data_IF_136099267062
#
_entry.id   IF_136099267062
#
_cell.length_a   1.000
_cell.length_b   1.000
_cell.length_c   1.000
_cell.angle_alpha   90.00
_cell.angle_beta   90.00
_cell.angle_gamma   90.00
#
_symmetry.space_group_name_H-M   'P 1'
#
loop_
_entity.id
_entity.type
_entity.pdbx_description
1 polymer ?
#
# COMPACT_ATOMS: atom_id res chain seq x y z
N UNK A 1 -30.17 18.97 -2.36
CA UNK A 1 -28.70 18.90 -2.21
C UNK A 1 -28.79 16.88 -2.40
N UNK A 2 -27.87 16.78 -3.25
CA UNK A 2 -27.99 15.29 -3.22
C UNK A 2 -26.65 14.87 -2.70
N UNK A 3 -26.65 13.60 -1.93
CA UNK A 3 -25.12 13.52 -1.13
C UNK A 3 -25.09 12.33 -1.88
N UNK A 4 -23.82 12.88 -2.71
CA UNK A 4 -22.72 11.82 -2.92
C UNK A 4 -22.08 11.11 -2.16
N UNK A 5 -22.84 9.77 -1.89
CA UNK A 5 -22.15 8.33 -1.78
C UNK A 5 -21.56 8.50 -2.80
N UNK A 6 -20.47 8.06 -1.96
CA UNK A 6 -18.82 7.34 -2.83
C UNK A 6 -19.70 5.79 -3.38
N UNK A 7 -19.41 5.73 -5.02
CA UNK A 7 -19.99 4.66 -5.37
C UNK A 7 -19.81 3.40 -4.71
N UNK A 8 -20.35 2.32 -4.09
CA UNK A 8 -20.44 0.58 -3.55
C UNK A 8 -19.04 0.28 -2.79
N UNK A 9 -20.15 -0.05 -1.72
CA UNK A 9 -19.30 -0.76 -0.15
C UNK A 9 -18.09 -1.35 -0.56
N UNK A 10 -16.76 -0.45 -0.06
CA UNK A 10 -15.46 -1.27 -0.31
C UNK A 10 -15.77 -2.84 0.25
N UNK A 11 -14.90 -3.57 -0.41
CA UNK A 11 -15.46 -5.35 0.05
C UNK A 11 -15.19 -5.22 1.08
N UNK A 12 -14.64 -4.80 1.88
CA UNK A 12 -13.94 -4.87 3.31
C UNK A 12 -13.33 -3.59 3.87
N UNK A 13 -14.01 -3.37 5.16
CA UNK A 13 -13.29 -1.91 5.87
C UNK A 13 -11.81 -2.32 6.29
N UNK A 14 -11.33 -1.27 5.98
CA UNK A 14 -9.77 -1.57 6.58
C UNK A 14 -9.33 0.14 6.90
N UNK A 15 -8.63 -0.82 8.49
CA UNK A 15 -7.79 0.75 8.98
C UNK A 15 -6.16 0.32 8.33
N UNK A 16 -5.38 1.65 8.38
CA UNK A 16 -4.31 1.70 8.21
C UNK A 16 -3.64 1.02 7.19
N UNK A 17 -4.58 1.12 6.39
CA UNK A 17 -4.57 0.82 4.80
C UNK A 17 -3.50 1.70 3.94
N UNK A 18 -2.98 1.52 2.86
CA UNK A 18 -2.71 2.56 2.10
C UNK A 18 -3.58 2.83 0.87
N UNK A 19 -3.71 4.08 0.30
CA UNK A 19 -4.15 4.38 -1.08
C UNK A 19 -3.42 4.89 -1.91
N UNK A 20 -3.57 4.56 -3.11
CA UNK A 20 -2.84 4.98 -4.37
C UNK A 20 -3.94 5.30 -5.35
N UNK A 21 -3.57 6.30 -6.25
CA UNK A 21 -4.97 6.53 -7.90
C UNK A 21 -3.73 6.63 -8.86
N UNK A 22 -4.45 5.97 -9.91
CA UNK A 22 -4.34 6.98 -11.02
C UNK A 22 -5.40 7.23 -11.82
N UNK A 23 -5.42 7.89 -13.13
CA UNK A 23 -6.22 8.40 -13.85
C UNK A 23 -7.64 7.55 -14.01
N UNK A 24 -6.96 6.16 -14.09
CA UNK A 24 -8.53 4.98 -14.54
C UNK A 24 -8.85 4.21 -12.80
N UNK A 25 -8.33 3.96 -12.05
CA UNK A 25 -8.13 3.08 -11.31
C UNK A 25 -7.57 4.15 -9.63
N UNK A 26 -8.25 3.64 -8.13
CA UNK A 26 -7.72 3.98 -7.29
C UNK A 26 -7.65 2.04 -6.46
N UNK A 27 -6.63 1.85 -5.63
CA UNK A 27 -5.96 0.99 -5.17
C UNK A 27 -6.02 1.00 -3.97
N UNK A 28 -6.66 0.14 -2.80
CA UNK A 28 -6.36 0.08 -1.86
C UNK A 28 -6.10 -1.28 -1.50
N UNK A 29 -4.66 -1.18 -0.14
CA UNK A 29 -3.52 -2.14 -0.33
C UNK A 29 -3.48 -2.30 0.80
N UNK A 30 -3.77 -3.57 1.58
CA UNK A 30 -3.29 -3.84 2.80
C UNK A 30 -3.67 -3.21 4.07
N UNK A 31 -3.37 -3.29 5.32
CA UNK A 31 -4.07 -2.86 6.28
C UNK A 31 -5.07 -3.90 7.41
N UNK A 32 -5.47 -3.60 8.02
CA UNK A 32 -6.54 -4.24 9.10
C UNK A 32 -7.81 -4.57 8.77
N UNK A 33 -8.44 -5.78 8.59
CA UNK A 33 -9.95 -5.58 8.46
C UNK A 33 -10.73 -5.82 9.55
N UNK A 34 -10.31 -6.01 10.92
CA UNK A 34 -10.95 -5.87 12.23
C UNK A 34 -10.71 -7.02 12.66
N UNK A 35 -9.78 -8.63 11.95
CA UNK A 35 -9.88 -9.46 12.07
C UNK A 35 -7.99 -9.87 12.37
N UNK A 36 -7.71 -9.26 11.01
CA UNK A 36 -6.14 -9.70 11.13
C UNK A 36 -5.60 -8.49 10.30
N UNK A 37 -4.51 -8.62 10.38
CA UNK A 37 -3.64 -8.05 8.80
C UNK A 37 -3.40 -8.31 7.52
N UNK A 38 -3.83 -7.66 6.88
CA UNK A 38 -4.01 -8.20 5.37
C UNK A 38 -3.03 -8.21 4.23
N UNK A 39 -2.53 -8.68 3.59
CA UNK A 39 -2.56 -8.32 1.98
C UNK A 39 -3.01 -8.34 0.80
N UNK A 40 -4.47 -7.73 0.77
CA UNK A 40 -5.07 -7.93 0.01
C UNK A 40 -5.29 -6.65 -0.64
N UNK A 41 -5.58 -6.37 -2.16
CA UNK A 41 -5.99 -5.19 -2.90
C UNK A 41 -6.68 -5.50 -3.62
N UNK A 42 -7.68 -4.05 -3.47
CA UNK A 42 -9.17 -3.61 -3.62
C UNK A 42 -8.36 -2.80 -4.88
N UNK A 43 -8.94 -2.94 -5.79
CA UNK A 43 -8.81 -1.88 -7.50
C UNK A 43 -10.19 -0.94 -7.72
N UNK A 44 -10.77 -0.08 -7.37
CA UNK A 44 -11.95 0.53 -7.63
C UNK A 44 -11.16 1.26 -9.21
N UNK A 45 -12.68 0.76 -10.13
CA UNK A 45 -12.48 1.33 -11.54
C UNK A 45 -13.35 2.98 -11.12
N UNK A 46 -12.67 3.62 -11.66
CA UNK A 46 -13.25 4.69 -11.24
C UNK A 46 -14.39 5.54 -12.48
N UNK A 47 -14.55 4.85 -13.93
CA UNK A 47 -15.17 5.07 -14.90
C UNK A 47 -16.48 4.23 -14.79
N UNK A 48 -16.36 2.48 -14.12
CA UNK A 48 -17.34 1.62 -13.58
C UNK A 48 -18.21 1.22 -12.31
N UNK A 49 -17.56 2.68 -11.45
CA UNK A 49 -17.64 2.43 -10.23
C UNK A 49 -17.49 1.20 -9.69
N UNK A 50 -17.00 0.39 -10.11
CA UNK A 50 -16.72 -0.79 -9.90
C UNK A 50 -15.43 -1.55 -9.04
N UNK A 51 -15.92 -2.12 -7.66
CA UNK A 51 -14.56 -3.11 -7.24
C UNK A 51 -14.04 -4.19 -7.68
N UNK A 52 -12.68 -4.35 -7.60
CA UNK A 52 -12.00 -5.67 -7.76
C UNK A 52 -11.15 -6.40 -7.04
N UNK A 53 -11.00 -7.73 -6.74
CA UNK A 53 -10.08 -7.68 -6.20
C UNK A 53 -8.65 -7.97 -7.14
N UNK A 54 -7.46 -7.44 -6.56
CA UNK A 54 -6.41 -7.84 -7.46
C UNK A 54 -5.38 -8.66 -6.68
N UNK A 55 -4.10 -9.11 -7.60
CA UNK A 55 -3.16 -9.86 -6.84
C UNK A 55 -2.76 -9.21 -5.54
N UNK A 56 -2.80 -10.57 -4.58
CA UNK A 56 -2.29 -9.84 -2.99
C UNK A 56 -0.73 -9.61 -2.87
N UNK A 57 -0.64 -8.82 -1.87
CA UNK A 57 1.04 -8.51 -1.84
C UNK A 57 1.49 -10.17 -1.25
N UNK A 58 3.02 -10.57 -1.23
CA UNK A 58 3.48 -11.53 -0.95
C UNK A 58 3.48 -11.35 1.23
N UNK A 59 3.57 -10.40 1.73
CA UNK A 59 3.48 -9.65 2.59
C UNK A 59 1.87 -9.06 3.42
N UNK A 60 1.42 -9.72 4.47
CA UNK A 60 0.42 -8.97 5.21
C UNK A 60 1.00 -7.66 5.89
N UNK A 61 0.37 -6.61 5.67
CA UNK A 61 0.94 -5.55 6.19
C UNK A 61 0.07 -4.32 6.48
N UNK A 62 0.35 -3.81 7.88
CA UNK A 62 -0.47 -2.01 8.13
C UNK A 62 0.63 -1.25 8.36
N UNK A 63 0.18 0.50 8.38
CA UNK A 63 1.12 1.21 9.13
C UNK A 63 2.12 1.15 8.08
N UNK A 64 1.85 1.07 6.65
CA UNK A 64 3.22 0.96 5.85
C UNK A 64 2.77 2.82 4.97
N UNK A 65 4.05 2.92 3.71
CA UNK A 65 3.85 4.09 2.53
C UNK A 65 3.90 3.09 1.70
N UNK A 66 2.68 3.72 0.51
CA UNK A 66 2.79 3.25 -0.79
C UNK A 66 2.98 4.53 -1.60
N UNK A 67 3.41 3.88 -2.77
CA UNK A 67 4.15 4.95 -3.86
C UNK A 67 3.49 4.57 -5.19
N UNK A 68 2.53 5.23 -6.11
CA UNK A 68 2.94 5.48 -7.59
C UNK A 68 4.15 5.61 -8.31
N UNK A 69 4.44 4.92 -9.09
CA UNK A 69 5.38 5.35 -10.15
C UNK A 69 5.38 4.78 -11.62
N UNK A 70 5.16 5.12 -12.57
CA UNK A 70 4.79 5.05 -13.55
C UNK A 70 4.15 4.04 -13.88
N UNK A 71 3.98 2.63 -14.18
CA UNK A 71 3.07 1.13 -14.04
C UNK A 71 3.31 0.43 -13.02
N UNK A 72 3.82 0.97 -12.13
CA UNK A 72 4.05 0.10 -10.73
C UNK A 72 3.68 1.11 -9.25
N UNK A 73 2.98 0.33 -8.47
CA UNK A 73 2.71 0.21 -7.27
C UNK A 73 3.83 0.26 -6.58
N UNK A 74 4.46 0.92 -5.43
CA UNK A 74 5.53 0.46 -4.57
C UNK A 74 5.13 0.32 -3.43
N UNK A 75 4.94 -0.45 -2.26
CA UNK A 75 5.20 -0.49 -0.63
C UNK A 75 6.33 -0.63 -0.32
N UNK A 76 6.69 0.23 1.05
CA UNK A 76 7.52 0.02 1.92
C UNK A 76 7.45 -0.22 3.32
N UNK A 77 7.77 -1.08 4.16
CA UNK A 77 7.73 -1.51 5.54
C UNK A 77 5.92 -1.85 5.93
N UNK A 78 5.99 -1.28 6.93
CA UNK A 78 4.98 -1.50 7.73
C UNK A 78 5.37 -2.31 9.54
N UNK A 79 3.85 -2.81 9.48
CA UNK A 79 3.96 -4.06 10.54
C UNK A 79 3.17 -4.96 10.17
N UNK A 80 3.57 -6.28 10.74
CA UNK A 80 2.58 -7.47 10.28
C UNK A 80 2.24 -8.15 11.59
N UNK A 81 2.24 -7.34 12.83
CA UNK A 81 2.23 -7.84 14.52
C UNK A 81 3.01 -8.93 14.75
N UNK A 82 4.29 -9.28 13.70
CA UNK A 82 4.93 -9.77 14.86
C UNK A 82 6.55 -9.19 14.88
N UNK A 83 7.10 -8.10 13.73
CA UNK A 83 7.63 -6.95 13.52
C UNK A 83 7.55 -6.03 12.73
N UNK A 84 8.33 -4.80 12.95
CA UNK A 84 8.23 -3.96 11.98
C UNK A 84 9.14 -4.41 10.27
N UNK A 85 8.54 -3.90 9.53
CA UNK A 85 9.03 -4.43 8.32
C UNK A 85 10.25 -3.48 7.44
N UNK A 86 11.60 -4.19 6.99
CA UNK A 86 12.28 -3.13 6.05
C UNK A 86 11.78 -3.78 4.52
N UNK A 87 11.16 -4.94 4.13
CA UNK A 87 11.12 -5.16 3.03
C UNK A 87 10.08 -4.36 2.39
N UNK A 88 9.88 -4.25 1.18
CA UNK A 88 9.76 -3.33 -0.32
C UNK A 88 9.48 -4.35 -1.40
N UNK A 89 7.81 -3.95 -1.64
CA UNK A 89 7.20 -4.86 -2.59
C UNK A 89 7.05 -3.60 -3.86
N UNK A 90 6.94 -4.52 -4.96
CA UNK A 90 6.14 -3.69 -6.32
C UNK A 90 5.57 -4.71 -7.16
N UNK A 91 4.29 -4.05 -7.33
CA UNK A 91 3.00 -4.51 -8.21
C UNK A 91 3.37 -4.05 -9.09
N UNK A 92 2.85 -4.65 -10.88
CA UNK A 92 2.90 -4.44 -12.11
C UNK A 92 1.22 -4.29 -11.88
N UNK A 93 1.18 -2.96 -12.67
CA UNK A 93 -0.61 -2.75 -13.14
C UNK A 93 -0.71 -3.79 -14.58
N UNK A 94 0.30 -3.99 -15.11
CA UNK A 94 -0.16 -4.60 -16.36
C UNK A 94 -0.21 -6.27 -16.35
N UNK A 95 0.63 -6.45 -15.21
CA UNK A 95 0.76 -7.95 -14.73
C UNK A 95 0.09 -8.59 -14.10
N UNK A 96 -0.76 -7.45 -13.00
CA UNK A 96 -2.02 -8.03 -12.07
C UNK A 96 -0.56 -9.09 -11.00
N UNK A 97 0.55 -8.64 -10.67
CA UNK A 97 1.68 -9.31 -10.21
C UNK A 97 2.57 -8.53 -9.10
N UNK A 98 2.86 -9.04 -8.07
CA UNK A 98 3.89 -8.85 -6.93
C UNK A 98 5.46 -9.09 -7.24
N UNK A 99 6.03 -8.04 -6.82
CA UNK A 99 7.79 -8.40 -7.04
C UNK A 99 8.35 -8.26 -6.01
N UNK A 100 9.38 -8.87 -4.72
CA UNK A 100 9.73 -8.58 -4.02
C UNK A 100 10.73 -7.58 -4.23
N UNK A 101 11.21 -6.79 -3.89
CA UNK A 101 12.43 -5.65 -4.22
C UNK A 101 13.55 -5.75 -2.85
N UNK A 102 14.75 -5.01 -2.83
CA UNK A 102 15.55 -5.17 -2.12
C UNK A 102 15.24 -3.88 -0.91
N UNK A 103 15.56 -5.03 0.19
CA UNK A 103 15.10 -4.28 1.83
C UNK A 103 15.30 -2.63 2.16
N UNK A 104 15.31 -1.72 2.53
CA UNK A 104 15.20 -0.80 3.38
C UNK A 104 16.78 -0.89 3.88
N UNK A 105 17.65 -0.03 3.90
CA UNK A 105 18.90 -0.51 4.50
C UNK A 105 18.69 0.17 6.10
N UNK A 106 17.67 0.71 6.59
CA UNK A 106 17.32 0.71 8.16
C UNK A 106 15.97 -0.08 8.19
N UNK A 107 16.42 -1.00 8.90
CA UNK A 107 15.26 -1.95 9.61
C UNK A 107 14.25 -1.49 10.21
N UNK A 108 12.93 -1.40 9.95
CA UNK A 108 11.62 -1.72 10.72
C UNK A 108 11.04 -0.04 10.43
N UNK A 109 10.39 0.42 10.02
CA UNK A 109 9.57 1.57 9.56
C UNK A 109 8.60 0.90 9.56
N UNK A 110 7.51 1.91 10.48
CA UNK A 110 5.94 2.59 10.31
C UNK A 110 5.38 4.18 10.42
N UNK A 111 4.62 4.23 10.17
CA UNK A 111 4.27 5.66 9.90
C UNK A 111 5.12 6.68 9.07
N UNK A 112 5.87 6.10 7.86
CA UNK A 112 5.81 6.50 7.05
C UNK A 112 5.43 7.36 6.06
N UNK A 113 5.82 8.15 5.20
CA UNK A 113 5.10 8.41 3.71
C UNK A 113 6.62 8.38 2.91
N UNK A 114 5.80 7.82 1.28
CA UNK A 114 6.67 7.52 0.09
C UNK A 114 6.20 8.61 -0.45
N UNK A 115 6.89 9.24 -1.66
CA UNK A 115 6.99 10.05 -2.37
C UNK A 115 7.82 9.86 -3.66
N UNK A 116 6.96 9.69 -5.06
CA UNK A 116 7.44 9.72 -6.40
C UNK A 116 7.85 10.78 -6.92
N UNK A 117 9.02 10.98 -6.98
CA UNK A 117 9.45 12.71 -8.07
C UNK A 117 8.84 12.33 -9.33
N UNK A 118 9.42 13.47 -9.60
CA UNK A 118 9.17 13.65 -11.59
C UNK A 118 10.26 12.61 -12.48
N UNK A 119 11.31 12.61 -11.81
CA UNK A 119 12.38 11.99 -11.95
C UNK A 119 12.64 10.09 -11.50
N UNK A 120 13.56 9.66 -11.56
CA UNK A 120 13.40 8.05 -11.11
C UNK A 120 13.53 7.56 -9.78
N UNK A 121 12.77 8.43 -9.11
CA UNK A 121 13.42 8.61 -7.59
C UNK A 121 12.03 7.81 -6.87
N UNK A 122 12.17 7.57 -5.90
CA UNK A 122 11.10 7.41 -4.63
C UNK A 122 11.62 7.82 -3.40
N UNK A 123 11.43 8.84 -2.35
CA UNK A 123 11.65 9.33 -1.37
C UNK A 123 10.88 8.47 -0.24
N UNK A 124 11.88 7.74 0.89
CA UNK A 124 10.91 7.51 2.21
C UNK A 124 11.14 8.85 3.38
N UNK A 125 10.14 9.31 3.75
CA UNK A 125 9.85 10.32 4.53
C UNK A 125 10.03 10.09 5.92
N UNK A 126 10.73 10.21 6.88
CA UNK A 126 9.97 9.76 8.37
C UNK A 126 10.11 8.59 9.15
N UNK A 127 8.64 8.12 9.86
CA UNK A 127 8.43 6.60 9.98
C UNK A 127 9.56 6.67 11.48
N UNK A 128 8.69 5.61 12.38
CA UNK A 128 9.37 5.34 13.69
C UNK A 128 10.16 3.71 13.22
N UNK A 129 11.27 3.93 13.40
CA UNK A 129 12.48 2.72 13.93
C UNK A 129 12.52 2.28 15.19
N UNK A 130 12.13 1.01 15.53
CA UNK A 130 12.70 0.58 16.95
C UNK A 130 14.32 1.02 17.06
N UNK A 131 14.55 1.58 17.26
CA UNK A 131 16.19 2.05 18.22
C UNK A 131 16.65 1.08 19.08
N UNK A 132 17.39 -0.22 18.41
CA UNK A 132 18.35 -0.75 19.56
C UNK A 132 19.32 0.23 19.83
N UNK A 133 18.94 0.80 21.03
CA UNK A 133 20.01 1.25 21.49
C UNK A 133 21.11 0.10 22.06
N UNK A 134 22.39 0.83 21.43
CA UNK A 134 23.81 0.21 21.35
C UNK A 134 24.12 0.47 22.91
#
# INVERSE_FOLDING_TARGET
QQSTRLPNDMPAALTSCCVVANNDFVYVIGGDDGRAIVNTVYQLCLKSEKWTTMAPMGTARYDFAAALKDKYIYVFGGNNCRRLLSSAERYSIDNNAWEELADMPEGRRAGHCAISTTGSEIYIVGGETCSVDV
#
